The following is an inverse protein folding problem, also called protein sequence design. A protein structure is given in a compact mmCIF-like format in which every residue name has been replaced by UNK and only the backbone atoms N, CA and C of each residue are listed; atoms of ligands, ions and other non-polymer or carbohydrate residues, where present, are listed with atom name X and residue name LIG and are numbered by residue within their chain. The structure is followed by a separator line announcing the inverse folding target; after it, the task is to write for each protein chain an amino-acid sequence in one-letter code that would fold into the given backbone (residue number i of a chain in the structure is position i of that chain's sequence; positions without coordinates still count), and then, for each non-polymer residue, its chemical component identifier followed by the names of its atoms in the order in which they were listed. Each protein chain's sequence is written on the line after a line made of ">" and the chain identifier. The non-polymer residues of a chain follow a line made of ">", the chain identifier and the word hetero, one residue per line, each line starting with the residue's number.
data_IF_173352570164
#
_entry.id   IF_173352570164
#
_cell.length_a   1.000
_cell.length_b   1.000
_cell.length_c   1.000
_cell.angle_alpha   90.00
_cell.angle_beta   90.00
_cell.angle_gamma   90.00
#
_symmetry.space_group_name_H-M   'P 1'
#
loop_
_entity.id
_entity.type
_entity.pdbx_description
1 polymer ?
#
# COMPACT_ATOMS: atom_id res chain seq x y z
N UNK A 1 5.74 12.98 -45.79
CA UNK A 1 5.16 13.28 -43.95
C UNK A 1 6.22 12.10 -43.43
N UNK A 2 7.47 13.07 -42.60
CA UNK A 2 8.67 11.93 -42.27
C UNK A 2 9.30 12.82 -40.97
N UNK A 3 8.31 12.72 -39.94
CA UNK A 3 8.95 13.30 -38.43
C UNK A 3 9.89 13.31 -38.03
N UNK A 4 10.82 13.65 -38.34
CA UNK A 4 12.47 13.45 -37.20
C UNK A 4 11.98 13.32 -35.76
N UNK A 5 12.04 11.74 -35.64
CA UNK A 5 11.32 11.46 -33.95
C UNK A 5 12.66 11.72 -33.00
N UNK A 6 14.03 11.89 -33.45
CA UNK A 6 15.39 12.55 -32.67
C UNK A 6 15.30 13.66 -31.69
N UNK A 7 14.48 14.33 -32.36
CA UNK A 7 14.21 16.28 -31.28
C UNK A 7 13.44 15.73 -30.29
N UNK A 8 12.94 15.14 -29.96
CA UNK A 8 12.23 14.11 -28.84
C UNK A 8 13.59 14.08 -27.10
N UNK A 9 14.21 13.99 -27.75
CA UNK A 9 15.18 13.69 -26.57
C UNK A 9 16.50 14.81 -26.52
N UNK A 10 16.35 15.69 -27.35
CA UNK A 10 16.63 17.49 -27.10
C UNK A 10 15.53 18.17 -26.03
N UNK A 11 14.25 17.92 -25.60
CA UNK A 11 13.15 18.45 -25.13
C UNK A 11 12.92 17.43 -23.69
N UNK A 12 13.00 16.20 -23.79
CA UNK A 12 13.10 15.41 -22.39
C UNK A 12 14.89 15.39 -22.05
N UNK A 13 14.96 15.53 -20.98
CA UNK A 13 16.10 15.12 -20.16
C UNK A 13 16.18 13.93 -19.58
N UNK A 14 17.23 12.80 -20.43
CA UNK A 14 17.14 11.40 -20.83
C UNK A 14 16.79 11.13 -19.21
N UNK A 15 17.84 11.96 -17.93
CA UNK A 15 18.12 11.71 -16.66
C UNK A 15 15.98 11.53 -16.34
N UNK A 16 15.81 13.12 -16.74
CA UNK A 16 14.33 13.50 -15.64
C UNK A 16 12.87 12.41 -16.25
N UNK A 17 13.20 11.93 -17.53
CA UNK A 17 12.21 11.04 -17.52
C UNK A 17 12.57 9.68 -16.95
N UNK A 18 13.62 9.17 -17.05
CA UNK A 18 14.09 7.87 -16.31
C UNK A 18 13.40 8.19 -14.45
N UNK A 19 13.82 8.96 -13.97
CA UNK A 19 13.81 9.71 -12.91
C UNK A 19 12.36 9.70 -12.30
N UNK A 20 11.59 10.45 -13.31
CA UNK A 20 10.08 10.33 -13.16
C UNK A 20 10.01 9.05 -13.57
N UNK A 21 9.64 8.44 -14.11
CA UNK A 21 8.88 7.03 -14.53
C UNK A 21 9.28 6.23 -13.35
N UNK A 22 10.42 5.96 -12.77
CA UNK A 22 11.16 5.34 -11.35
C UNK A 22 10.17 5.41 -10.46
N UNK A 23 10.28 7.06 -10.47
CA UNK A 23 9.28 8.04 -9.14
C UNK A 23 8.04 7.44 -8.87
N UNK A 24 7.26 7.52 -10.62
CA UNK A 24 6.05 7.38 -10.53
C UNK A 24 5.39 5.88 -10.13
N UNK A 25 6.56 5.28 -10.64
CA UNK A 25 6.09 3.23 -10.27
C UNK A 25 6.41 3.23 -8.31
N UNK A 26 7.54 3.94 -7.78
CA UNK A 26 7.61 3.78 -6.37
C UNK A 26 6.40 4.34 -5.94
N UNK A 27 5.91 5.31 -6.49
CA UNK A 27 5.15 5.76 -5.61
C UNK A 27 3.55 5.41 -5.59
N UNK A 28 3.43 4.56 -7.48
CA UNK A 28 1.95 3.96 -7.23
C UNK A 28 2.30 2.48 -6.09
N UNK A 29 3.75 2.11 -6.53
CA UNK A 29 3.72 0.89 -5.60
C UNK A 29 3.62 1.21 -4.11
N UNK A 30 3.78 2.23 -3.51
CA UNK A 30 4.01 2.16 -2.57
C UNK A 30 2.33 2.76 -1.79
N UNK A 31 1.65 3.61 -2.88
CA UNK A 31 -0.16 3.76 -2.71
C UNK A 31 -0.66 2.62 -2.42
N UNK A 32 -0.36 1.22 -3.23
CA UNK A 32 -1.05 0.64 -3.11
C UNK A 32 -0.60 -0.50 -1.99
N UNK A 33 0.76 -0.42 -1.68
CA UNK A 33 1.15 -1.16 -0.44
C UNK A 33 0.31 -0.49 1.29
N UNK A 34 0.04 0.56 1.50
CA UNK A 34 -0.62 1.73 1.89
C UNK A 34 -2.13 1.15 2.00
N UNK A 35 -2.55 1.34 0.81
CA UNK A 35 -4.36 0.84 0.73
C UNK A 35 -4.67 -0.69 0.99
N UNK A 36 -3.86 -1.43 1.19
CA UNK A 36 -3.55 -2.83 1.39
C UNK A 36 -3.63 -2.87 3.36
N UNK A 37 -2.59 -2.10 3.57
CA UNK A 37 -2.36 -2.17 5.06
C UNK A 37 -3.04 -1.15 5.61
N UNK A 38 -3.64 0.21 4.99
CA UNK A 38 -4.82 0.51 5.96
C UNK A 38 -6.14 0.09 6.12
N UNK A 39 -6.58 -1.10 4.95
CA UNK A 39 -7.67 -1.69 5.42
C UNK A 39 -7.44 -3.05 6.49
N UNK A 40 -8.78 -2.77 7.30
CA UNK A 40 -9.03 -3.69 8.28
C UNK A 40 -8.87 -5.27 8.05
N UNK A 41 -9.33 -5.46 7.03
CA UNK A 41 -8.91 -6.80 6.19
C UNK A 41 -8.04 -7.38 5.46
N UNK A 42 -7.25 -6.66 4.74
CA UNK A 42 -5.88 -6.51 4.10
C UNK A 42 -5.06 -5.87 4.97
N UNK A 43 -4.72 -5.88 5.99
CA UNK A 43 -4.01 -5.43 6.97
C UNK A 43 -2.89 -6.45 7.56
N UNK A 44 -1.94 -6.95 6.49
CA UNK A 44 -1.38 -8.30 7.16
C UNK A 44 -0.83 -8.10 8.52
N UNK A 45 -0.46 -6.74 8.82
CA UNK A 45 0.52 -6.33 10.05
C UNK A 45 0.08 -7.04 11.46
N UNK A 46 -1.58 -6.62 11.55
CA UNK A 46 -2.27 -6.46 12.67
C UNK A 46 -2.67 -8.56 12.76
N UNK A 47 -2.39 -9.11 11.94
CA UNK A 47 -3.14 -10.93 11.86
C UNK A 47 -4.19 -10.58 11.62
N UNK A 48 -5.12 -11.79 11.54
CA UNK A 48 -5.93 -12.35 10.85
C UNK A 48 -7.32 -11.34 12.19
N UNK A 49 -8.43 -10.39 11.69
CA UNK A 49 -8.95 -10.20 12.42
C UNK A 49 -10.25 -11.00 13.12
N UNK A 50 -10.52 -12.21 12.78
CA UNK A 50 -10.57 -13.06 13.50
C UNK A 50 -10.09 -13.67 15.07
N UNK A 51 -8.81 -13.63 15.16
CA UNK A 51 -7.47 -13.52 15.93
C UNK A 51 -8.06 -12.36 17.19
N UNK A 52 -8.24 -11.69 16.55
CA UNK A 52 -8.09 -9.81 17.36
C UNK A 52 -9.43 -10.03 18.35
N UNK A 53 -10.72 -10.19 17.43
CA UNK A 53 -11.93 -10.31 17.81
C UNK A 53 -12.11 -11.35 18.72
N UNK A 54 -11.40 -12.38 18.65
CA UNK A 54 -11.50 -13.79 19.79
C UNK A 54 -10.67 -13.26 20.64
N UNK A 55 -9.54 -12.50 20.96
CA UNK A 55 -8.76 -12.16 22.45
C UNK A 55 -9.87 -11.02 23.01
N UNK A 56 -10.21 -10.19 22.29
CA UNK A 56 -11.50 -9.13 22.41
C UNK A 56 -12.54 -9.55 23.63
N UNK A 57 -13.28 -10.56 22.94
CA UNK A 57 -14.26 -11.47 22.86
C UNK A 57 -13.39 -12.56 24.48
N UNK A 58 -12.81 -12.89 24.76
CA UNK A 58 -11.88 -13.50 26.03
C UNK A 58 -11.84 -12.92 27.26
N UNK A 59 -11.54 -11.17 27.02
CA UNK A 59 -11.31 -10.57 28.19
C UNK A 59 -12.72 -9.73 28.49
N UNK A 60 -14.03 -10.07 27.93
CA UNK A 60 -15.58 -9.79 28.12
C UNK A 60 -15.95 -10.77 28.78
N UNK A 61 -15.51 -11.89 29.20
CA UNK A 61 -16.10 -13.31 30.09
C UNK A 61 -16.63 -12.27 31.60
N UNK A 62 -17.61 -12.08 32.02
CA UNK A 62 -18.28 -11.57 33.36
C UNK A 62 -17.60 -13.31 34.34
N UNK A 63 -16.57 -13.29 34.79
CA UNK A 63 -16.34 -14.18 36.28
C UNK A 63 -17.62 -14.10 37.20
N UNK A 64 -18.38 -14.57 37.07
CA UNK A 64 -19.39 -14.46 38.01
C UNK A 64 -19.01 -15.68 38.65
N UNK A 65 -18.32 -14.87 40.26
CA UNK A 65 -18.36 -15.82 40.89
C UNK A 65 -19.55 -16.17 42.21
N UNK A 66 -20.01 -17.59 41.93
CA UNK A 66 -20.85 -18.39 42.08
C UNK A 66 -20.97 -17.94 43.65
N UNK A 67 -21.45 -17.24 44.89
CA UNK A 67 -21.65 -17.63 46.11
C UNK A 67 -23.18 -17.86 46.77
#
# INVERSE_FOLDING_TARGET
>A
MTFSTHKVWLMFDPRSTLVALAAFLVVLALLIHFLCLGHDRFNWLEGNPAATKAAAAAVTMPVNPVA
#
